data_IF_167631603872
#
_entry.id   IF_167631603872
#
_cell.length_a   1.000
_cell.length_b   1.000
_cell.length_c   1.000
_cell.angle_alpha   90.00
_cell.angle_beta   90.00
_cell.angle_gamma   90.00
#
_symmetry.space_group_name_H-M   'P 1'
#
loop_
_entity.id
_entity.type
_entity.pdbx_description
1 polymer ?
#
# COMPACT_ATOMS: atom_id res chain seq x y z
N UNK A 1 -15.43 10.98 6.71
CA UNK A 1 -14.82 9.91 6.51
C UNK A 1 -15.62 8.71 8.27
N UNK A 2 -15.67 9.79 8.84
CA UNK A 2 -15.70 8.56 10.31
C UNK A 2 -17.47 8.42 9.93
N UNK A 3 -17.33 7.00 10.57
CA UNK A 3 -18.84 6.46 10.35
C UNK A 3 -19.44 5.85 9.27
N UNK A 4 -18.47 6.09 8.03
CA UNK A 4 -18.11 5.22 6.62
C UNK A 4 -17.97 4.10 6.31
N UNK A 5 -18.33 3.01 5.58
CA UNK A 5 -17.67 2.34 5.41
C UNK A 5 -16.34 2.69 4.04
N UNK A 6 -15.31 1.83 4.72
CA UNK A 6 -14.07 2.13 3.31
C UNK A 6 -13.26 0.99 2.72
N UNK A 7 -12.48 0.97 1.49
CA UNK A 7 -11.70 0.13 1.25
C UNK A 7 -10.16 -0.16 1.33
N UNK A 8 -9.73 -0.53 1.57
CA UNK A 8 -8.38 -0.56 1.89
C UNK A 8 -7.62 -1.61 0.94
N UNK A 9 -6.51 -1.47 0.59
CA UNK A 9 -6.00 -2.55 0.03
C UNK A 9 -5.28 -3.74 0.96
N UNK A 10 -4.24 -4.70 1.00
CA UNK A 10 -4.27 -5.84 1.26
C UNK A 10 -2.92 -5.39 2.84
N UNK A 11 -2.69 -6.04 3.58
CA UNK A 11 -1.38 -6.04 4.33
C UNK A 11 -0.18 -5.94 3.87
N UNK A 12 0.60 -5.75 3.76
CA UNK A 12 1.83 -5.14 2.84
C UNK A 12 2.14 -4.12 1.49
N UNK A 13 0.94 -3.40 1.48
CA UNK A 13 0.65 -2.73 0.18
C UNK A 13 0.97 -1.13 1.21
N UNK A 14 1.98 -0.32 1.17
CA UNK A 14 2.14 0.61 1.53
C UNK A 14 1.42 1.95 1.16
N UNK A 15 1.01 2.01 -0.27
CA UNK A 15 -0.01 2.49 -0.50
C UNK A 15 -1.69 2.66 -0.64
N UNK A 16 -1.74 1.28 -0.46
CA UNK A 16 -3.00 0.59 -0.50
C UNK A 16 -3.76 0.38 1.37
N UNK A 17 -2.96 0.42 2.40
CA UNK A 17 -2.25 -0.33 3.61
C UNK A 17 -2.17 0.53 4.24
N UNK A 18 -0.87 0.87 4.50
CA UNK A 18 -0.10 1.43 5.65
C UNK A 18 -0.20 2.99 5.57
N UNK A 19 0.19 3.67 4.72
CA UNK A 19 -0.47 5.35 4.33
C UNK A 19 -1.27 5.75 4.90
N UNK A 20 -2.80 4.65 3.84
CA UNK A 20 -4.27 5.10 4.31
C UNK A 20 -4.39 5.11 5.87
N UNK A 21 -3.82 3.77 6.22
CA UNK A 21 -4.28 3.36 7.75
C UNK A 21 -3.33 4.79 8.82
N UNK A 22 -2.37 5.56 7.99
CA UNK A 22 -1.50 6.83 8.96
C UNK A 22 -2.83 8.11 8.78
N UNK A 23 -3.59 8.09 7.51
CA UNK A 23 -4.55 9.28 7.16
C UNK A 23 -5.81 8.89 7.84
N UNK A 24 -6.13 7.98 8.12
CA UNK A 24 -7.37 7.79 8.51
C UNK A 24 -6.98 7.32 10.62
N UNK A 25 -5.82 7.94 10.60
CA UNK A 25 -5.86 7.69 12.33
C UNK A 25 -6.59 8.69 12.83
N UNK A 26 -7.22 8.34 14.06
CA UNK A 26 -8.43 8.73 15.20
C UNK A 26 -9.54 9.03 14.34
N UNK A 27 -10.02 8.14 13.28
CA UNK A 27 -11.43 8.14 13.05
C UNK A 27 -12.01 6.74 13.62
N UNK A 28 -13.26 6.42 13.60
CA UNK A 28 -14.01 5.54 13.97
C UNK A 28 -14.80 5.16 12.56
N UNK A 29 -14.57 4.23 11.89
CA UNK A 29 -15.08 3.93 10.68
C UNK A 29 -16.27 2.53 10.62
N UNK A 30 -17.53 2.63 10.19
CA UNK A 30 -18.33 1.57 10.27
C UNK A 30 -17.61 0.35 9.96
N UNK A 31 -17.04 0.40 8.94
CA UNK A 31 -16.24 -1.09 8.40
C UNK A 31 -15.22 -1.06 7.63
N UNK A 32 -14.16 -1.39 7.51
CA UNK A 32 -13.39 -1.40 6.42
C UNK A 32 -13.05 -2.49 5.80
N UNK A 33 -12.85 -2.89 4.56
CA UNK A 33 -12.97 -3.59 3.33
C UNK A 33 -11.68 -3.73 3.05
N UNK A 34 -10.92 -5.04 3.52
CA UNK A 34 -9.35 -4.83 3.05
C UNK A 34 -10.14 -5.57 1.07
N UNK A 35 -9.61 -4.66 -0.09
CA UNK A 35 -9.67 -5.28 -1.54
C UNK A 35 -8.44 -6.71 -2.01
N UNK A 36 -9.00 -7.39 -2.28
CA UNK A 36 -7.90 -8.00 -3.29
C UNK A 36 -6.33 -7.39 -4.07
N UNK A 37 -7.80 -5.88 -5.07
CA UNK A 37 -6.78 -5.34 -6.40
C UNK A 37 -7.39 -3.78 -6.12
N UNK A 38 -6.67 -3.03 -6.52
CA UNK A 38 -7.71 -1.72 -6.55
C UNK A 38 -8.67 -1.44 -7.63
N UNK A 39 -8.76 -2.48 -8.85
CA UNK A 39 -10.43 -2.45 -9.56
C UNK A 39 -11.46 -2.88 -8.50
N UNK A 40 -11.14 -4.52 -7.83
CA UNK A 40 -12.04 -4.27 -7.53
C UNK A 40 -12.38 -3.33 -6.08
N UNK A 41 -11.94 -2.69 -5.60
CA UNK A 41 -12.03 -1.38 -4.59
C UNK A 41 -13.01 -0.19 -5.43
N UNK A 42 -12.54 0.08 -6.69
CA UNK A 42 -13.16 0.98 -7.81
C UNK A 42 -14.80 0.30 -7.85
N UNK A 43 -14.78 -1.43 -7.89
CA UNK A 43 -16.01 -1.73 -8.13
C UNK A 43 -17.41 -1.42 -6.60
N UNK A 44 -16.40 -1.32 -6.02
CA UNK A 44 -16.69 -1.90 -4.67
C UNK A 44 -17.76 -0.33 -4.32
N UNK A 45 -16.69 0.73 -4.93
CA UNK A 45 -17.19 1.99 -4.73
C UNK A 45 -18.41 2.05 -6.14
N UNK A 46 -18.26 1.74 -6.79
CA UNK A 46 -19.21 1.71 -7.64
C UNK A 46 -20.93 1.55 -7.21
N UNK A 47 -20.39 -0.12 -6.60
CA UNK A 47 -21.86 -0.42 -6.43
C UNK A 47 -22.34 -0.23 -4.46
N UNK A 48 -21.53 1.35 -4.33
CA UNK A 48 -22.07 2.18 -3.09
C UNK A 48 -21.41 0.66 -1.50
N UNK A 49 -21.09 -0.19 -1.95
CA UNK A 49 -20.52 -1.26 -0.85
C UNK A 49 -19.07 -0.22 0.41
N UNK A 50 -19.35 0.77 -0.22
CA UNK A 50 -18.10 1.71 0.36
C UNK A 50 -17.84 2.62 -0.19
N UNK A 51 -17.74 3.71 0.94
CA UNK A 51 -18.09 5.04 0.31
C UNK A 51 -16.54 5.95 -0.50
N UNK A 52 -15.11 5.21 -0.04
CA UNK A 52 -14.01 5.72 -0.86
C UNK A 52 -13.28 4.33 -0.54
N UNK A 53 -11.80 4.36 -1.87
CA UNK A 53 -10.96 2.95 -1.37
C UNK A 53 -9.45 3.65 -1.95
N UNK A 54 -8.38 3.27 -0.80
CA UNK A 54 -7.27 3.73 -1.09
C UNK A 54 -6.44 3.15 -1.62
N UNK A 55 -5.52 3.52 -2.74
CA UNK A 55 -4.78 3.04 -3.66
C UNK A 55 -3.90 3.95 -4.45
N UNK A 56 -2.68 3.47 -4.66
CA UNK A 56 -1.63 4.19 -6.02
C UNK A 56 -2.44 5.67 -7.06
N UNK A 57 -1.67 6.16 -6.63
CA UNK A 57 -2.24 7.12 -8.64
C UNK A 57 -2.59 6.51 -9.44
N UNK A 58 -1.50 5.83 -9.96
CA UNK A 58 -0.92 5.02 -10.87
C UNK A 58 -2.04 3.83 -11.04
N UNK A 59 -2.28 3.30 -10.03
CA UNK A 59 -3.16 2.22 -9.85
C UNK A 59 -4.76 2.26 -10.20
N UNK A 60 -5.24 3.98 -9.60
CA UNK A 60 -6.10 4.80 -9.95
C UNK A 60 -6.20 5.29 -11.45
N UNK A 61 -5.41 5.58 -11.75
CA UNK A 61 -5.19 5.92 -13.26
C UNK A 61 -5.25 4.94 -14.35
N UNK A 62 -4.96 4.09 -13.98
CA UNK A 62 -5.15 2.55 -14.65
C UNK A 62 -6.23 2.01 -14.77
N UNK A 63 -6.87 1.97 -13.62
CA UNK A 63 -8.24 1.20 -13.13
C UNK A 63 -9.70 2.08 -13.71
N UNK A 64 -9.26 2.81 -13.22
CA UNK A 64 -10.89 3.73 -12.83
C UNK A 64 -11.60 4.33 -14.39
N UNK A 65 -11.08 4.08 -15.43
CA UNK A 65 -11.62 3.80 -17.31
C UNK A 65 -12.31 2.34 -17.17
N UNK A 66 -12.25 1.52 -16.19
CA UNK A 66 -12.39 -0.23 -16.81
C UNK A 66 -13.47 -0.19 -15.71
N UNK A 67 -14.00 0.36 -14.91
CA UNK A 67 -15.07 0.60 -13.89
C UNK A 67 -16.51 1.12 -14.64
N UNK A 68 -17.12 0.43 -15.57
CA UNK A 68 -18.44 1.27 -16.27
C UNK A 68 -19.23 2.41 -14.81
N UNK A 69 -19.78 3.32 -15.52
CA UNK A 69 -21.30 4.19 -14.87
C UNK A 69 -20.85 5.30 -13.38
N UNK A 70 -19.69 4.69 -13.05
CA UNK A 70 -18.97 5.28 -11.63
C UNK A 70 -18.06 6.79 -12.41
N UNK A 71 -18.30 7.34 -11.36
CA UNK A 71 -17.82 9.24 -11.68
C UNK A 71 -16.52 8.68 -10.24
N UNK A 72 -15.55 8.60 -10.87
CA UNK A 72 -14.33 8.42 -9.19
C UNK A 72 -13.59 10.03 -9.25
N UNK A 73 -13.48 10.44 -7.89
CA UNK A 73 -12.88 11.51 -7.91
C UNK A 73 -11.52 11.08 -6.43
N UNK A 74 -10.58 11.63 -6.68
CA UNK A 74 -9.72 11.52 -5.68
C UNK A 74 -9.54 12.52 -4.35
N UNK A 75 -9.99 12.23 -3.12
CA UNK A 75 -10.76 12.69 -2.27
C UNK A 75 -9.07 13.30 -1.16
N UNK A 76 -8.15 12.50 -1.73
CA UNK A 76 -6.90 13.21 -0.82
C UNK A 76 -5.92 12.34 -1.67
N UNK A 77 -4.34 13.13 -1.50
CA UNK A 77 -3.56 12.19 -2.25
C UNK A 77 -2.64 12.72 -0.68
N UNK A 78 -1.48 11.31 -0.29
CA UNK A 78 -0.45 11.22 0.53
C UNK A 78 0.46 11.85 -0.15
N UNK A 79 1.20 12.74 0.55
CA UNK A 79 2.26 13.45 -0.22
C UNK A 79 4.00 12.56 0.63
N UNK A 80 3.30 11.44 1.46
CA UNK A 80 4.46 10.45 1.96
C UNK A 80 5.68 10.06 0.48
N UNK A 81 7.07 9.89 -0.21
CA UNK A 81 7.76 9.04 -0.68
C UNK A 81 7.60 8.19 -0.29
N UNK A 82 6.89 7.04 -1.50
CA UNK A 82 7.03 5.89 -1.79
C UNK A 82 8.45 5.05 -2.20
N UNK A 83 9.40 4.56 -1.21
CA UNK A 83 10.48 3.94 -1.87
C UNK A 83 10.60 3.28 -2.60
N UNK A 84 11.68 3.50 -3.92
CA UNK A 84 11.38 2.40 -4.74
C UNK A 84 11.34 1.00 -4.20
N UNK A 85 11.38 0.05 -5.63
CA UNK A 85 11.12 -1.67 -4.58
C UNK A 85 12.97 -1.77 -4.87
N UNK A 86 12.98 -2.85 -4.34
CA UNK A 86 14.50 -3.58 -4.28
C UNK A 86 14.67 -4.77 -4.11
N UNK A 87 15.32 -5.65 -4.80
CA UNK A 87 15.28 -6.96 -4.86
C UNK A 87 15.91 -7.63 -3.59
N UNK A 88 15.29 -8.29 -2.98
CA UNK A 88 16.26 -8.86 -1.60
C UNK A 88 16.38 -9.89 -2.38
N UNK A 89 17.82 -10.38 -1.86
CA UNK A 89 18.73 -11.68 -2.00
C UNK A 89 18.98 -12.42 -0.40
N UNK A 90 19.07 -13.91 -0.58
CA UNK A 90 18.87 -13.81 0.58
C UNK A 90 20.67 -14.20 1.32
N UNK A 91 20.63 -13.65 2.40
CA UNK A 91 22.45 -14.04 3.13
C UNK A 91 23.05 -15.18 2.75
N UNK A 92 22.12 -16.36 3.02
CA UNK A 92 22.17 -17.70 2.97
C UNK A 92 22.56 -18.78 1.51
N UNK A 93 22.68 -17.68 0.68
CA UNK A 93 22.93 -18.30 -0.92
C UNK A 93 24.75 -18.26 -0.85
N UNK A 94 24.76 -19.06 -1.08
CA UNK A 94 26.61 -18.98 -1.55
C UNK A 94 26.77 -17.96 -2.34
N UNK A 95 27.87 -17.28 -1.75
CA UNK A 95 28.57 -16.18 -2.49
C UNK A 95 28.45 -16.24 -3.74
N UNK A 96 28.88 -16.74 -4.72
CA UNK A 96 29.36 -17.39 -6.31
C UNK A 96 27.63 -16.97 -6.96
N UNK A 97 26.68 -17.52 -6.12
CA UNK A 97 25.26 -17.33 -6.43
C UNK A 97 24.84 -16.07 -6.26
N UNK A 98 25.30 -15.40 -5.41
CA UNK A 98 24.78 -13.95 -5.18
C UNK A 98 25.81 -12.89 -6.44
N UNK A 99 26.75 -13.37 -6.59
CA UNK A 99 27.85 -12.45 -7.72
C UNK A 99 27.21 -13.24 -8.85
N UNK A 100 26.49 -14.26 -9.34
CA UNK A 100 26.13 -14.83 -10.67
C UNK A 100 24.22 -14.01 -10.88
N UNK A 101 24.06 -14.15 -9.37
CA UNK A 101 22.55 -13.10 -9.59
C UNK A 101 22.89 -11.57 -10.23
N UNK A 102 23.51 -10.81 -9.34
CA UNK A 102 24.11 -9.65 -9.85
C UNK A 102 24.31 -9.50 -11.26
N UNK A 103 24.98 -10.13 -11.81
CA UNK A 103 25.67 -10.50 -13.10
C UNK A 103 25.03 -10.36 -14.19
N UNK A 104 24.06 -11.31 -14.36
CA UNK A 104 22.30 -11.49 -14.97
C UNK A 104 21.94 -10.23 -14.85
N UNK A 105 21.35 -9.70 -13.90
CA UNK A 105 20.63 -8.44 -13.47
C UNK A 105 21.53 -6.83 -14.33
N UNK A 106 22.85 -6.85 -13.97
CA UNK A 106 23.15 -5.74 -14.25
C UNK A 106 23.51 -6.29 -16.06
N UNK A 107 23.86 -7.09 -16.39
CA UNK A 107 24.29 -7.01 -17.61
C UNK A 107 23.10 -7.37 -18.71
N UNK A 108 21.76 -7.49 -18.29
CA UNK A 108 20.52 -7.61 -19.71
C UNK A 108 20.99 -6.69 -20.25
N UNK A 109 20.58 -6.86 -21.69
CA UNK A 109 20.35 -5.68 -22.71
C UNK A 109 19.61 -4.89 -21.87
N UNK A 110 19.70 -3.34 -22.27
CA UNK A 110 18.81 -2.17 -21.80
C UNK A 110 17.90 -2.24 -21.55
N UNK A 111 17.01 -3.00 -22.85
CA UNK A 111 15.48 -2.64 -23.21
C UNK A 111 15.16 -3.20 -22.66
N UNK A 112 15.78 -4.48 -21.62
CA UNK A 112 14.37 -5.24 -20.51
C UNK A 112 14.59 -4.41 -19.03
N UNK A 113 15.79 -4.06 -18.39
CA UNK A 113 15.65 -3.07 -17.70
C UNK A 113 14.55 -1.63 -17.39
N UNK A 114 14.84 -1.35 -18.83
CA UNK A 114 13.84 0.08 -18.93
C UNK A 114 12.67 -0.03 -19.30
N UNK A 115 12.41 -1.30 -19.42
CA UNK A 115 10.63 -2.01 -19.73
C UNK A 115 10.01 -2.10 -18.86
N UNK A 116 10.44 -2.01 -17.30
CA UNK A 116 10.13 -2.09 -16.15
C UNK A 116 11.01 -1.71 -14.70
N UNK A 117 11.35 -0.89 -15.68
CA UNK A 117 11.97 0.37 -14.49
C UNK A 117 13.10 0.08 -13.53
N UNK A 118 13.73 -1.00 -13.92
CA UNK A 118 14.63 -1.83 -12.83
C UNK A 118 15.74 -1.17 -13.17
N UNK A 119 16.83 -0.66 -11.86
CA UNK A 119 18.11 0.38 -12.31
C UNK A 119 19.51 -0.92 -11.38
N UNK A 120 20.01 -1.07 -12.44
CA UNK A 120 20.85 -1.94 -12.00
C UNK A 120 22.24 -0.96 -11.06
N UNK A 121 23.02 -1.60 -10.36
CA UNK A 121 23.49 -0.87 -9.43
C UNK A 121 23.07 0.49 -8.37
N UNK A 122 21.51 0.30 -8.70
CA UNK A 122 20.90 1.68 -7.88
C UNK A 122 21.28 1.98 -6.48
N UNK A 123 21.20 3.04 -5.94
CA UNK A 123 21.16 2.91 -4.25
C UNK A 123 20.42 2.19 -3.78
N UNK A 124 20.46 1.61 -2.76
CA UNK A 124 19.84 1.50 -1.86
C UNK A 124 18.35 2.11 -0.93
N UNK A 125 17.10 2.16 -1.29
CA UNK A 125 16.55 2.89 -1.15
C UNK A 125 16.83 3.24 0.48
N UNK A 126 16.21 4.28 1.06
CA UNK A 126 16.16 4.57 2.33
C UNK A 126 14.74 4.31 2.49
N UNK A 127 14.03 3.39 3.39
CA UNK A 127 12.88 2.99 3.73
C UNK A 127 12.43 3.46 5.57
N UNK A 128 13.48 4.27 6.29
CA UNK A 128 13.21 4.54 7.56
C UNK A 128 11.69 5.21 7.89
N UNK A 129 11.48 6.54 6.58
CA UNK A 129 10.32 6.65 6.77
C UNK A 129 8.88 6.30 6.34
N UNK A 130 9.37 4.52 5.89
CA UNK A 130 7.67 4.11 5.86
C UNK A 130 8.16 3.02 7.09
N UNK A 131 9.02 2.58 7.91
CA UNK A 131 9.44 2.11 8.58
C UNK A 131 8.59 2.40 9.77
N UNK A 132 8.74 3.62 9.81
CA UNK A 132 8.26 4.47 10.98
C UNK A 132 6.65 4.45 11.12
N UNK A 133 6.07 4.97 9.62
CA UNK A 133 4.83 4.96 9.05
C UNK A 133 4.18 3.50 9.91
N UNK A 134 4.72 1.81 9.23
CA UNK A 134 4.25 1.00 9.80
C UNK A 134 4.14 0.93 10.87
N UNK A 135 5.31 0.96 11.85
CA UNK A 135 5.68 1.15 13.27
C UNK A 135 4.47 1.93 13.82
N UNK A 136 3.95 3.22 13.48
CA UNK A 136 2.76 3.90 13.67
C UNK A 136 1.70 3.34 13.60
N UNK A 137 0.97 2.60 13.01
CA UNK A 137 -0.35 2.36 12.10
C UNK A 137 -0.27 0.46 12.61
N UNK A 138 0.31 -0.60 13.20
CA UNK A 138 0.68 -1.36 14.00
C UNK A 138 -0.06 -1.74 15.11
N UNK A 139 -0.17 -0.65 16.12
CA UNK A 139 -1.09 -1.17 17.08
C UNK A 139 -2.63 -1.03 16.54
N UNK A 140 -3.10 -0.58 15.67
CA UNK A 140 -4.20 -0.10 15.23
C UNK A 140 -4.49 -1.69 14.35
N UNK A 141 -3.68 -2.22 14.08
CA UNK A 141 -4.21 -3.17 12.85
C UNK A 141 -5.45 -4.32 13.06
N UNK A 142 -5.02 -4.41 14.18
CA UNK A 142 -6.28 -5.53 14.62
C UNK A 142 -7.52 -4.95 14.76
N UNK A 143 -7.74 -3.66 15.17
CA UNK A 143 -9.05 -3.51 14.97
C UNK A 143 -9.76 -2.99 13.46
N UNK A 144 -8.63 -3.20 12.63
CA UNK A 144 -9.57 -3.25 11.67
C UNK A 144 -10.39 -4.33 10.83
N UNK A 145 -10.71 -5.09 11.85
CA UNK A 145 -11.63 -6.54 11.63
C UNK A 145 -12.90 -5.63 12.47
N UNK A 146 -12.78 -5.07 13.58
CA UNK A 146 -14.03 -4.46 14.61
C UNK A 146 -14.79 -3.88 13.32
N UNK A 147 -16.25 -4.23 14.62
CA UNK A 147 -17.55 -3.23 13.58
C UNK A 147 -17.92 -2.53 14.78
N UNK A 148 -17.93 -1.07 15.12
CA UNK A 148 -17.40 -0.54 14.16
C UNK A 148 -15.48 -0.88 14.27
N UNK A 149 -14.74 0.10 13.06
CA UNK A 149 -13.39 -0.25 13.11
C UNK A 149 -12.72 0.94 13.65
N UNK A 150 -12.08 1.06 15.52
CA UNK A 150 -11.73 1.75 15.56
C UNK A 150 -9.85 2.52 15.73
N UNK A 151 -9.44 3.01 14.65
CA UNK A 151 -8.42 3.61 14.28
C UNK A 151 -7.69 4.25 15.25
N UNK A 152 -7.41 3.99 16.77
CA UNK A 152 -6.29 5.10 17.45
C UNK A 152 -6.49 3.63 18.28
N UNK A 153 -5.65 3.78 19.53
CA UNK A 153 -4.86 3.16 20.60
C UNK A 153 -5.88 3.63 21.51
N UNK A 154 -7.18 3.13 22.01
CA UNK A 154 -7.53 3.24 23.20
C UNK A 154 -7.10 3.30 24.51
N UNK A 155 -7.09 4.21 25.43
CA UNK A 155 -6.14 4.83 26.35
C UNK A 155 -6.61 3.69 27.24
N UNK A 156 -5.37 2.84 27.37
CA UNK A 156 -5.90 1.82 29.05
C UNK A 156 -5.82 2.50 30.37
N UNK A 157 -7.05 2.72 30.28
CA UNK A 157 -7.50 3.55 32.02
C UNK A 157 -6.54 2.19 32.57
N UNK A 158 -5.77 1.91 33.14
CA UNK A 158 -5.09 1.43 34.15
C UNK A 158 -5.49 1.44 35.66
N UNK A 159 -6.70 0.36 36.09
CA UNK A 159 -7.71 0.22 37.60
C UNK A 159 -6.41 -0.24 38.63
#
# INVERSE_FOLDING_TARGET
>A
MNGQAVALGQPGSATGYYFPLLNLYGLTLSKIRLAPTPKQALQWIAQGEVVAAAMSLQEYNLYRATVPESKFRVLYQDDNAVPNGSILVSNQLPQIEQEGLNDVLSSAPPMIPASVGYIANGEVPNYQELIGVIERVTPITDNIQEQPAMLYEEEKVEN
#
